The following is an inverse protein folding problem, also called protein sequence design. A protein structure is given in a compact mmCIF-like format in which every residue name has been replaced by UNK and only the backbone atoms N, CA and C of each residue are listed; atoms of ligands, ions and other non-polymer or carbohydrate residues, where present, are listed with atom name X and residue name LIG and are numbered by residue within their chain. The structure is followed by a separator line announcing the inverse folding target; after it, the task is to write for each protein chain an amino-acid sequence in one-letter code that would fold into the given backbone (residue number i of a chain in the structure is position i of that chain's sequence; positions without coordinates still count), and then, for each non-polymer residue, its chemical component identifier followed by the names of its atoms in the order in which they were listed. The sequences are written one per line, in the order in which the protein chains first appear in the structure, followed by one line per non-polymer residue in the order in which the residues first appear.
data_IF_515077012611
#
_entry.id   IF_515077012611
#
_cell.length_a   1.000
_cell.length_b   1.000
_cell.length_c   1.000
_cell.angle_alpha   90.00
_cell.angle_beta   90.00
_cell.angle_gamma   90.00
#
_symmetry.space_group_name_H-M   'P 1'
#
loop_
_entity.id
_entity.type
_entity.pdbx_description
1 polymer ?
#
# COMPACT_ATOMS: atom_id res chain seq x y z
N UNK A 1 -3.12 3.48 -19.21
CA UNK A 1 -2.96 4.61 -18.24
C UNK A 1 -2.34 3.93 -17.11
N UNK A 2 -0.84 4.26 -16.21
CA UNK A 2 -0.23 3.27 -15.21
C UNK A 2 -1.14 3.98 -14.09
N UNK A 3 -0.67 3.10 -12.98
CA UNK A 3 -1.44 3.08 -11.48
C UNK A 3 -0.82 4.06 -10.74
N UNK A 4 -1.37 5.08 -9.83
CA UNK A 4 -0.44 5.66 -9.17
C UNK A 4 -1.70 5.23 -7.78
N UNK A 5 -0.80 4.35 -6.75
CA UNK A 5 -1.26 4.34 -5.32
C UNK A 5 -0.52 4.80 -4.49
N UNK A 6 -1.43 5.30 -3.38
CA UNK A 6 -0.63 6.45 -3.05
C UNK A 6 -1.16 6.24 -1.59
N UNK A 7 -0.26 5.71 -0.19
CA UNK A 7 -0.21 5.22 0.99
C UNK A 7 -0.17 6.95 1.92
N UNK A 8 -1.06 6.29 2.70
CA UNK A 8 -0.81 7.21 3.70
C UNK A 8 -1.25 6.61 5.28
N UNK A 9 -0.46 6.85 6.47
CA UNK A 9 -1.18 6.39 7.63
C UNK A 9 -2.21 6.76 7.89
N UNK A 10 -3.24 6.28 8.66
CA UNK A 10 -4.59 6.91 9.33
C UNK A 10 -4.37 7.41 10.42
N UNK A 11 -4.47 9.03 10.23
CA UNK A 11 -4.53 9.97 10.96
C UNK A 11 -3.22 10.60 10.45
N UNK A 12 -2.10 10.72 10.21
CA UNK A 12 -0.72 11.02 10.54
C UNK A 12 -1.01 12.67 9.46
N UNK A 13 -0.32 13.50 10.08
CA UNK A 13 0.37 13.96 11.14
C UNK A 13 -0.64 14.07 12.25
N UNK A 14 -1.90 15.15 11.97
CA UNK A 14 -2.99 15.06 12.50
C UNK A 14 -4.66 14.68 11.87
N UNK A 15 -5.39 14.52 12.53
CA UNK A 15 -7.08 14.15 11.86
C UNK A 15 -6.86 15.44 10.68
N UNK A 16 -6.81 16.56 10.85
CA UNK A 16 -7.36 17.62 10.02
C UNK A 16 -6.15 17.79 9.02
N UNK A 17 -4.87 17.69 9.50
CA UNK A 17 -4.10 17.59 8.04
C UNK A 17 -3.64 16.39 7.15
N UNK A 18 -4.36 14.77 8.11
CA UNK A 18 -4.72 13.53 7.24
C UNK A 18 -5.87 13.64 6.05
N UNK A 19 -6.70 14.17 6.75
CA UNK A 19 -7.92 14.82 5.82
C UNK A 19 -7.80 15.30 4.45
N UNK A 20 -6.90 16.79 4.85
CA UNK A 20 -6.77 17.51 3.35
C UNK A 20 -5.73 16.59 2.68
N UNK A 21 -4.64 15.60 3.53
CA UNK A 21 -3.80 14.65 2.71
C UNK A 21 -4.34 14.17 1.36
N UNK A 22 -5.45 13.36 2.31
CA UNK A 22 -6.10 12.08 1.11
C UNK A 22 -7.10 12.43 0.24
N UNK A 23 -7.97 13.61 0.91
CA UNK A 23 -8.33 14.59 -0.24
C UNK A 23 -7.21 14.98 -1.52
N UNK A 24 -6.25 15.50 -1.48
CA UNK A 24 -5.21 16.62 -2.39
C UNK A 24 -4.86 15.21 -2.91
N UNK A 25 -4.32 14.09 -2.31
CA UNK A 25 -3.55 12.52 -3.18
C UNK A 25 -5.13 12.44 -4.39
N UNK A 26 -5.96 12.14 -3.81
CA UNK A 26 -7.30 11.93 -4.98
C UNK A 26 -6.89 12.81 -6.14
N UNK A 27 -7.09 14.24 -5.38
CA UNK A 27 -7.11 15.60 -6.43
C UNK A 27 -5.65 15.20 -7.57
N UNK A 28 -4.50 14.89 -6.71
CA UNK A 28 -4.39 14.97 -7.64
C UNK A 28 -3.22 13.77 -8.58
N UNK A 29 -4.40 12.78 -8.84
CA UNK A 29 -4.51 11.92 -9.46
C UNK A 29 -4.19 10.18 -9.17
N UNK A 30 -4.13 10.04 -7.73
CA UNK A 30 -4.05 8.94 -7.32
C UNK A 30 -5.46 8.05 -7.47
N UNK A 31 -4.65 7.20 -8.00
CA UNK A 31 -6.10 5.75 -8.69
C UNK A 31 -6.46 5.07 -7.69
N UNK A 32 -5.65 4.74 -6.45
CA UNK A 32 -6.45 4.00 -5.22
C UNK A 32 -5.29 4.92 -3.84
N UNK A 33 -5.85 4.50 -2.96
CA UNK A 33 -5.63 5.22 -1.18
C UNK A 33 -5.02 3.61 -0.58
N UNK A 34 -3.77 3.50 0.00
CA UNK A 34 -3.48 2.84 0.92
C UNK A 34 -3.44 3.15 2.08
N UNK A 35 -4.37 2.67 2.93
CA UNK A 35 -4.47 3.31 4.33
C UNK A 35 -4.00 2.53 5.55
N UNK A 36 -2.57 3.33 5.86
CA UNK A 36 -1.80 1.89 7.29
C UNK A 36 -2.65 2.08 8.28
N UNK A 37 -3.15 1.39 8.81
CA UNK A 37 -3.50 0.91 10.01
C UNK A 37 -2.65 0.85 10.95
N UNK A 38 -2.54 1.23 12.23
CA UNK A 38 -1.46 1.37 13.66
C UNK A 38 -1.44 -0.42 13.57
N UNK A 39 -0.59 -1.21 13.57
CA UNK A 39 -0.06 -2.49 14.15
C UNK A 39 0.02 -2.33 15.52
N UNK A 40 -0.16 -3.85 16.22
CA UNK A 40 0.85 -4.22 17.55
C UNK A 40 2.06 -3.73 17.44
N UNK A 41 2.71 -4.42 16.30
CA UNK A 41 4.46 -4.61 15.80
C UNK A 41 3.94 -4.46 14.54
N UNK A 42 4.92 -3.24 14.14
CA UNK A 42 5.72 -2.41 12.12
C UNK A 42 6.65 -3.66 12.13
N UNK A 43 6.73 -4.81 11.70
CA UNK A 43 7.20 -6.01 11.58
C UNK A 43 8.49 -5.56 10.16
N UNK A 44 7.92 -5.27 9.28
CA UNK A 44 8.30 -4.96 7.95
C UNK A 44 7.93 -3.62 7.33
N UNK A 45 7.81 -2.98 8.49
CA UNK A 45 7.85 -1.50 8.56
C UNK A 45 8.94 -0.30 8.52
N UNK A 46 9.73 0.66 7.51
CA UNK A 46 11.16 1.19 7.77
C UNK A 46 10.46 2.34 8.81
N UNK A 47 11.94 3.08 9.44
CA UNK A 47 12.01 3.81 10.28
C UNK A 47 11.02 4.95 10.41
N UNK A 48 11.00 5.68 8.88
CA UNK A 48 9.85 6.86 8.76
C UNK A 48 7.73 6.57 8.65
N UNK A 49 7.94 5.08 8.65
CA UNK A 49 6.62 4.79 8.74
C UNK A 49 6.20 4.45 10.13
N UNK A 50 6.95 3.66 10.72
CA UNK A 50 6.79 3.63 12.15
C UNK A 50 7.02 4.77 13.05
N UNK A 51 7.83 5.47 12.74
CA UNK A 51 7.30 7.33 13.03
C UNK A 51 6.16 7.95 12.81
N UNK A 52 5.44 7.33 12.02
CA UNK A 52 4.42 8.15 12.35
C UNK A 52 3.49 7.54 12.31
N UNK A 53 3.76 6.19 12.76
CA UNK A 53 2.45 5.31 13.46
C UNK A 53 2.49 5.82 15.13
N UNK A 54 3.89 5.83 15.51
CA UNK A 54 4.24 6.55 16.77
C UNK A 54 3.48 7.96 16.80
N UNK A 55 3.24 8.76 16.19
CA UNK A 55 2.89 10.17 16.30
C UNK A 55 1.56 9.91 16.47
N UNK A 56 0.84 9.26 15.67
CA UNK A 56 -0.77 8.67 15.93
C UNK A 56 -0.82 8.33 16.71
N UNK A 57 -0.66 7.24 17.57
CA UNK A 57 -0.67 5.96 18.89
C UNK A 57 -0.61 7.29 20.03
N UNK A 58 -0.16 8.55 19.71
CA UNK A 58 -0.87 9.36 20.79
C UNK A 58 -2.18 10.10 20.97
N UNK A 59 -2.67 9.59 20.56
CA UNK A 59 -4.17 10.46 19.95
C UNK A 59 -5.51 9.41 19.35
N UNK A 60 -4.87 9.18 18.87
CA UNK A 60 -6.31 8.14 17.80
C UNK A 60 -6.70 6.95 18.37
N UNK A 61 -7.55 6.74 19.35
CA UNK A 61 -8.06 5.99 19.78
C UNK A 61 -9.57 5.19 19.05
N UNK A 62 -10.40 5.92 18.44
CA UNK A 62 -11.00 4.97 17.78
C UNK A 62 -10.76 5.02 15.93
N UNK A 63 -9.80 4.51 15.32
CA UNK A 63 -9.91 4.59 13.97
C UNK A 63 -10.80 4.16 12.81
N UNK A 64 -11.69 3.68 13.86
CA UNK A 64 -12.69 3.28 12.78
C UNK A 64 -13.63 4.31 12.44
N UNK A 65 -14.40 5.13 13.22
CA UNK A 65 -14.57 6.94 13.28
C UNK A 65 -14.07 7.47 11.95
N UNK A 66 -12.61 7.58 12.01
CA UNK A 66 -11.93 8.07 11.05
C UNK A 66 -11.42 7.53 9.91
N UNK A 67 -11.56 5.91 9.46
CA UNK A 67 -12.28 5.59 8.77
C UNK A 67 -13.03 5.74 7.89
N UNK A 68 -14.76 6.16 8.89
CA UNK A 68 -15.52 6.49 7.79
C UNK A 68 -15.43 7.49 7.43
N UNK A 69 -14.82 8.63 7.99
CA UNK A 69 -14.54 10.12 7.53
C UNK A 69 -13.66 9.92 6.26
N UNK A 70 -13.36 9.32 6.41
CA UNK A 70 -11.62 8.99 5.30
C UNK A 70 -12.85 8.72 4.21
N UNK A 71 -13.81 7.67 4.23
CA UNK A 71 -14.22 6.92 3.09
C UNK A 71 -15.13 8.10 2.52
N UNK A 72 -16.06 9.06 3.34
CA UNK A 72 -16.70 10.06 2.79
C UNK A 72 -15.97 11.40 2.42
N UNK A 73 -14.91 10.98 2.29
CA UNK A 73 -14.42 12.63 1.57
C UNK A 73 -13.37 12.25 0.29
N UNK A 74 -13.45 11.23 0.18
CA UNK A 74 -12.74 10.23 -1.03
C UNK A 74 -13.91 9.64 -1.29
N UNK A 75 -13.72 9.03 -3.25
CA UNK A 75 -14.45 8.21 -4.26
C UNK A 75 -13.87 7.40 -4.46
N UNK A 76 -12.25 7.48 -4.51
CA UNK A 76 -11.35 6.10 -5.26
C UNK A 76 -11.17 5.20 -4.44
N UNK A 77 -10.95 4.05 -4.73
CA UNK A 77 -10.52 2.47 -3.95
C UNK A 77 -9.77 2.69 -2.47
N UNK A 78 -10.47 2.51 -1.35
CA UNK A 78 -9.31 2.20 -0.28
C UNK A 78 -9.44 0.88 -0.36
N UNK A 79 -8.20 0.67 -0.17
CA UNK A 79 -7.07 -0.28 0.15
C UNK A 79 -6.77 -0.21 1.79
N UNK A 80 -6.94 -1.06 2.72
CA UNK A 80 -6.63 -0.92 4.21
C UNK A 80 -4.97 -1.43 4.29
N UNK A 81 -4.12 -1.13 4.33
CA UNK A 81 -2.84 -2.10 5.09
C UNK A 81 -2.52 -2.35 6.28
N UNK A 82 -2.64 -3.41 6.69
CA UNK A 82 -2.37 -3.95 8.42
C UNK A 82 -1.85 -5.08 8.17
N UNK A 83 -1.47 -5.93 9.21
CA UNK A 83 -1.15 -7.33 9.64
C UNK A 83 -1.71 -7.97 10.30
N UNK A 84 -1.88 -9.40 9.27
CA UNK A 84 -2.61 -10.54 9.45
C UNK A 84 -2.23 -11.09 10.87
N UNK A 85 -1.05 -10.99 11.57
CA UNK A 85 -1.21 -11.43 12.36
C UNK A 85 -1.98 -10.45 13.69
N UNK A 86 -2.28 -8.92 13.91
CA UNK A 86 -3.42 -8.43 14.52
C UNK A 86 -4.54 -8.77 14.73
N UNK A 87 -5.51 -9.59 13.26
CA UNK A 87 -6.32 -9.80 13.35
C UNK A 87 -6.90 -11.07 13.21
N UNK A 88 -6.23 -11.92 13.24
CA UNK A 88 -6.24 -13.65 13.08
C UNK A 88 -7.86 -14.13 13.99
N UNK A 89 -7.99 -13.32 15.11
CA UNK A 89 -8.88 -13.89 15.93
C UNK A 89 -9.91 -13.32 15.68
N UNK A 90 -10.14 -12.31 15.21
CA UNK A 90 -11.11 -11.21 14.89
C UNK A 90 -11.26 -10.84 13.67
N UNK A 91 -10.81 -11.63 12.46
CA UNK A 91 -10.85 -11.42 11.04
C UNK A 91 -12.31 -11.37 10.28
N UNK A 92 -13.10 -12.43 10.90
CA UNK A 92 -14.76 -12.39 10.15
C UNK A 92 -15.55 -10.89 10.42
N UNK A 93 -15.41 -10.54 11.38
CA UNK A 93 -16.04 -9.61 12.19
C UNK A 93 -14.91 -8.35 11.71
N UNK A 94 -13.62 -7.99 11.58
CA UNK A 94 -13.36 -6.74 11.35
C UNK A 94 -13.09 -6.91 9.49
N UNK A 95 -13.09 -7.72 9.25
CA UNK A 95 -13.77 -7.32 7.55
C UNK A 95 -15.08 -7.06 7.29
N UNK A 96 -16.27 -7.92 8.11
CA UNK A 96 -17.72 -7.25 7.90
C UNK A 96 -17.45 -5.56 8.00
N UNK A 97 -16.56 -5.24 9.22
CA UNK A 97 -16.79 -3.92 9.91
C UNK A 97 -15.91 -3.17 8.78
N UNK A 98 -14.86 -3.88 7.92
CA UNK A 98 -14.28 -2.61 6.86
C UNK A 98 -14.81 -2.40 5.86
N UNK A 99 -15.66 -3.63 4.97
CA UNK A 99 -16.59 -3.56 4.17
C UNK A 99 -17.45 -2.68 4.43
N UNK A 100 -18.40 -2.71 5.39
CA UNK A 100 -20.00 -1.85 6.39
C UNK A 100 -19.31 -0.35 6.00
N UNK A 101 -18.14 0.23 6.33
CA UNK A 101 -17.30 1.44 6.03
C UNK A 101 -16.95 1.77 4.85
N UNK A 102 -17.47 0.83 3.59
CA UNK A 102 -17.09 0.80 2.27
C UNK A 102 -15.48 1.19 1.63
N UNK A 103 -14.76 0.24 2.93
CA UNK A 103 -13.47 -0.56 2.74
C UNK A 103 -13.53 -1.24 0.92
N UNK A 104 -12.52 -1.08 -0.12
CA UNK A 104 -12.48 -1.68 -1.52
C UNK A 104 -11.80 -2.82 -1.14
N UNK A 105 -10.76 -2.96 -0.09
CA UNK A 105 -9.64 -3.93 -0.39
C UNK A 105 -8.89 -4.36 1.42
N UNK A 106 -8.26 -5.55 0.95
CA UNK A 106 -6.95 -5.53 2.20
C UNK A 106 -6.12 -5.73 1.64
N UNK A 107 -4.82 -5.47 2.02
CA UNK A 107 -3.20 -6.41 1.71
C UNK A 107 -2.67 -6.11 3.15
N UNK A 108 -2.72 -7.46 3.73
CA UNK A 108 -1.69 -8.04 4.72
C UNK A 108 -0.13 -8.56 4.19
N UNK A 109 0.89 -7.54 4.47
CA UNK A 109 2.36 -7.85 4.39
C UNK A 109 2.67 -8.97 4.73
N UNK A 110 2.36 -9.25 5.53
CA UNK A 110 2.73 -10.97 6.16
C UNK A 110 2.29 -11.83 5.99
N UNK A 111 0.93 -12.16 5.03
CA UNK A 111 0.17 -13.08 4.25
C UNK A 111 1.07 -14.11 4.03
N UNK A 112 1.90 -14.04 2.86
CA UNK A 112 3.09 -14.93 2.38
C UNK A 112 4.51 -15.15 2.95
N UNK A 113 4.64 -14.45 4.09
CA UNK A 113 5.62 -14.62 4.78
C UNK A 113 5.30 -15.33 5.97
N UNK A 114 4.27 -15.05 7.04
CA UNK A 114 4.15 -15.90 7.93
C UNK A 114 3.43 -17.38 8.25
N UNK A 115 2.39 -16.68 7.18
CA UNK A 115 0.94 -17.16 7.09
C UNK A 115 0.76 -18.50 5.77
N UNK A 116 2.11 -18.33 4.84
CA UNK A 116 1.67 -19.08 4.33
C UNK A 116 1.50 -20.51 3.56
N UNK A 117 0.96 -21.09 4.60
CA UNK A 117 0.60 -22.53 4.40
C UNK A 117 -0.75 -22.40 4.72
N UNK A 118 -1.68 -20.72 4.57
CA UNK A 118 -2.57 -20.67 5.35
C UNK A 118 -3.25 -19.59 3.99
N UNK A 119 -2.71 -19.04 3.26
CA UNK A 119 -3.13 -17.65 2.98
C UNK A 119 -4.25 -18.15 1.69
N UNK A 120 -4.64 -19.23 1.10
CA UNK A 120 -5.46 -19.33 0.26
C UNK A 120 -7.07 -19.27 1.16
N UNK A 121 -6.96 -19.73 2.37
CA UNK A 121 -8.10 -19.49 3.24
C UNK A 121 -8.23 -18.15 3.55
N UNK A 122 -7.34 -17.61 3.81
CA UNK A 122 -7.52 -16.01 4.18
C UNK A 122 -7.64 -15.19 2.59
N UNK A 123 -7.33 -15.76 1.64
CA UNK A 123 -7.39 -14.91 0.64
C UNK A 123 -8.81 -15.36 0.24
N UNK A 124 -9.55 -16.33 0.72
CA UNK A 124 -10.97 -16.75 0.47
C UNK A 124 -11.92 -16.28 1.35
N UNK A 125 -11.31 -15.81 2.68
CA UNK A 125 -12.38 -15.12 3.52
C UNK A 125 -12.46 -13.94 3.36
N UNK A 126 -11.15 -13.46 2.54
CA UNK A 126 -11.79 -11.54 2.19
C UNK A 126 -12.73 -11.70 1.36
N UNK A 127 -12.71 -12.34 -0.19
CA UNK A 127 -13.49 -12.48 -1.12
C UNK A 127 -14.68 -12.55 -0.27
N UNK A 128 -15.32 -13.67 0.66
CA UNK A 128 -16.15 -14.21 1.06
C UNK A 128 -17.08 -12.82 1.60
N UNK A 129 -16.46 -12.03 2.43
CA UNK A 129 -16.83 -10.37 2.77
C UNK A 129 -17.17 -9.45 1.54
N UNK A 130 -16.79 -9.90 0.24
CA UNK A 130 -16.60 -8.93 -0.80
C UNK A 130 -15.72 -8.04 -0.57
N UNK A 131 -14.61 -7.80 -0.20
CA UNK A 131 -13.48 -6.84 0.24
C UNK A 131 -12.27 -7.31 -1.37
N UNK A 132 -11.75 -6.71 -1.59
CA UNK A 132 -10.65 -7.44 -2.55
C UNK A 132 -9.39 -7.74 -1.60
N UNK A 133 -8.63 -9.04 -2.34
CA UNK A 133 -7.35 -9.53 -1.76
C UNK A 133 -6.41 -9.10 -2.58
N UNK A 134 -5.63 -7.57 -1.95
CA UNK A 134 -3.99 -6.99 -2.79
C UNK A 134 -3.36 -7.93 -2.25
N UNK A 135 -2.39 -8.92 -2.74
CA UNK A 135 -1.44 -9.48 -2.35
C UNK A 135 -0.08 -8.82 -2.51
N UNK A 136 0.61 -8.83 -1.62
CA UNK A 136 1.82 -8.65 -1.28
C UNK A 136 2.87 -9.67 -1.32
N UNK A 137 3.73 -9.36 -2.60
CA UNK A 137 4.98 -10.07 -3.03
C UNK A 137 6.40 -9.65 -2.49
N UNK A 138 7.62 -9.72 -3.06
CA UNK A 138 8.78 -9.39 -2.53
C UNK A 138 9.88 -10.38 -3.20
N UNK A 139 11.12 -10.26 -3.33
CA UNK A 139 12.36 -10.71 -3.99
C UNK A 139 12.46 -11.92 -3.13
N UNK A 140 12.17 -11.97 -1.84
CA UNK A 140 11.93 -13.64 -0.94
C UNK A 140 11.05 -14.67 -1.43
N UNK A 141 9.92 -13.71 -2.05
CA UNK A 141 9.20 -14.98 -2.28
C UNK A 141 9.12 -15.98 -3.30
N UNK A 142 9.47 -17.09 -3.49
CA UNK A 142 9.86 -18.06 -4.49
C UNK A 142 8.59 -17.78 -5.68
N UNK A 143 9.45 -18.06 -7.52
CA UNK A 143 8.49 -17.86 -8.56
C UNK A 143 7.60 -18.18 -8.78
N UNK A 144 7.51 -19.93 -8.11
CA UNK A 144 5.94 -20.50 -8.57
C UNK A 144 4.85 -20.42 -8.03
N UNK A 145 5.24 -19.24 -6.67
CA UNK A 145 4.23 -19.24 -5.90
C UNK A 145 4.11 -17.87 -6.32
N UNK A 146 4.79 -16.50 -6.80
CA UNK A 146 4.62 -15.43 -7.59
C UNK A 146 3.59 -15.37 -8.20
N UNK A 147 3.85 -16.77 -9.42
CA UNK A 147 2.61 -16.69 -10.32
C UNK A 147 1.59 -17.30 -10.03
N UNK A 148 1.49 -18.24 -9.21
CA UNK A 148 0.10 -18.70 -8.61
C UNK A 148 -0.51 -17.66 -8.03
N UNK A 149 0.07 -16.78 -6.55
CA UNK A 149 -0.73 -15.52 -6.35
C UNK A 149 -1.03 -14.22 -7.06
N UNK A 150 -0.66 -14.10 -8.08
CA UNK A 150 -0.72 -13.46 -9.16
C UNK A 150 -1.90 -13.23 -10.04
N UNK A 151 -2.80 -15.11 -10.07
CA UNK A 151 -3.85 -15.29 -10.65
C UNK A 151 -4.97 -15.16 -9.35
N UNK A 152 -4.71 -15.01 -8.43
CA UNK A 152 -5.73 -14.75 -7.43
C UNK A 152 -5.86 -13.31 -6.69
N UNK A 153 -4.39 -12.73 -6.67
CA UNK A 153 -4.43 -11.34 -6.09
C UNK A 153 -5.84 -10.10 -7.35
N UNK A 154 -6.66 -9.69 -6.32
CA UNK A 154 -7.66 -8.39 -6.67
C UNK A 154 -6.96 -7.34 -7.13
N UNK A 155 -7.37 -6.20 -7.90
CA UNK A 155 -6.63 -5.27 -8.30
C UNK A 155 -5.90 -5.01 -8.67
N UNK A 156 -4.74 -5.84 -8.07
CA UNK A 156 -3.01 -6.00 -8.62
C UNK A 156 -2.26 -6.50 -7.63
N UNK A 157 -1.32 -7.19 -8.67
CA UNK A 157 -0.18 -7.66 -7.44
C UNK A 157 0.92 -6.98 -7.06
N UNK A 158 1.05 -6.26 -5.93
CA UNK A 158 1.82 -5.79 -5.15
C UNK A 158 2.95 -6.55 -5.43
N UNK A 159 4.19 -5.79 -5.67
CA UNK A 159 5.41 -6.23 -5.88
C UNK A 159 6.39 -5.13 -4.67
N UNK A 160 6.89 -5.56 -3.41
CA UNK A 160 7.97 -4.59 -3.03
C UNK A 160 9.25 -5.02 -3.14
N UNK A 161 10.19 -4.25 -3.84
CA UNK A 161 11.41 -4.26 -4.07
C UNK A 161 12.04 -4.24 -3.29
N UNK A 162 12.81 -4.09 -2.04
CA UNK A 162 13.21 -3.68 -1.05
C UNK A 162 12.37 -4.67 0.35
N UNK A 163 13.43 -5.40 1.29
CA UNK A 163 12.72 -5.86 2.36
C UNK A 163 12.20 -5.13 3.56
N UNK A 164 12.65 -3.82 3.61
CA UNK A 164 11.51 -2.75 4.30
C UNK A 164 11.70 -1.40 3.76
N UNK A 165 10.47 -1.05 4.15
CA UNK A 165 10.13 0.12 3.06
C UNK A 165 11.46 1.19 3.80
N UNK A 166 12.13 2.30 2.44
CA UNK A 166 12.93 3.06 2.29
C UNK A 166 14.76 2.87 2.76
N UNK A 167 14.89 1.08 2.78
CA UNK A 167 16.04 0.54 2.87
C UNK A 167 17.04 -0.02 1.69
N UNK A 168 17.71 0.45 1.07
CA UNK A 168 18.23 0.06 -0.46
C UNK A 168 18.71 -1.12 -0.21
N UNK A 169 18.71 -1.84 -2.06
CA UNK A 169 19.48 -3.08 -1.78
C UNK A 169 20.88 -2.54 -3.02
N UNK A 170 21.49 -3.70 -3.09
CA UNK A 170 22.42 -3.39 -3.87
C UNK A 170 22.09 -4.43 -4.97
N UNK A 171 20.90 -3.97 -5.68
CA UNK A 171 20.24 -4.67 -6.78
C UNK A 171 19.37 -3.66 -7.81
N UNK A 172 19.35 -3.78 -9.29
CA UNK A 172 18.72 -2.63 -9.64
C UNK A 172 17.42 -2.90 -9.57
N UNK A 173 16.49 -2.02 -9.76
CA UNK A 173 14.79 -2.23 -9.75
C UNK A 173 14.63 -2.93 -11.13
N UNK A 174 15.27 -2.20 -11.56
CA UNK A 174 14.82 -3.04 -13.10
C UNK A 174 14.72 -4.38 -13.42
N UNK A 175 15.93 -4.59 -13.16
CA UNK A 175 16.36 -6.17 -13.02
C UNK A 175 15.45 -7.03 -12.40
N UNK A 176 14.86 -6.63 -11.18
CA UNK A 176 14.11 -7.40 -10.27
C UNK A 176 12.53 -7.45 -10.97
N UNK A 177 12.58 -6.32 -11.82
CA UNK A 177 10.89 -6.20 -12.17
C UNK A 177 10.93 -7.06 -13.94
N UNK A 178 11.99 -7.33 -14.41
CA UNK A 178 11.69 -7.71 -15.63
C UNK A 178 11.86 -9.13 -15.32
N UNK A 179 12.69 -9.30 -14.19
CA UNK A 179 12.15 -11.19 -13.72
C UNK A 179 10.94 -11.42 -13.50
N UNK A 180 10.21 -10.52 -12.47
CA UNK A 180 8.70 -11.29 -12.40
C UNK A 180 8.03 -10.75 -13.45
N UNK A 181 7.88 -9.90 -14.30
CA UNK A 181 7.15 -9.06 -14.96
C UNK A 181 6.17 -10.80 -16.11
N UNK A 182 7.52 -11.80 -16.40
CA UNK A 182 6.86 -12.57 -17.11
C UNK A 182 6.26 -13.99 -15.97
N UNK A 183 5.83 -14.00 -15.11
CA UNK A 183 5.42 -15.13 -13.95
C UNK A 183 4.23 -14.16 -13.07
N UNK A 184 3.84 -12.87 -13.64
CA UNK A 184 2.86 -12.46 -13.17
C UNK A 184 1.57 -11.68 -14.07
N UNK A 185 0.43 -12.80 -14.39
CA UNK A 185 -0.44 -12.93 -14.94
C UNK A 185 -1.45 -12.18 -14.32
N UNK A 186 -1.26 -10.18 -13.59
CA UNK A 186 -2.25 -9.42 -13.44
C UNK A 186 -1.30 -8.62 -13.36
N UNK A 187 -2.26 -7.13 -13.04
CA UNK A 187 -1.06 -5.87 -12.89
C UNK A 187 -0.42 -6.08 -12.01
N UNK A 188 0.76 -5.44 -12.09
CA UNK A 188 1.80 -5.28 -10.89
C UNK A 188 2.06 -3.58 -10.91
N UNK A 189 1.89 -3.96 -9.76
CA UNK A 189 2.26 -2.29 -8.54
C UNK A 189 3.34 -2.63 -8.01
N UNK A 190 4.42 -1.43 -8.10
CA UNK A 190 5.63 -1.84 -7.82
C UNK A 190 5.82 -0.80 -6.63
N UNK A 191 6.41 -0.98 -5.40
CA UNK A 191 6.01 -0.09 -4.24
C UNK A 191 7.55 -0.67 -3.49
N UNK A 192 7.68 -0.20 -2.21
CA UNK A 192 8.48 -0.45 -1.15
C UNK A 192 9.92 -0.04 -2.03
N UNK A 193 10.03 1.07 -1.60
CA UNK A 193 11.58 2.10 -1.58
C UNK A 193 11.84 2.36 -3.33
N UNK A 194 10.91 2.87 -3.89
CA UNK A 194 10.84 3.69 -4.94
C UNK A 194 11.46 5.27 -4.25
N UNK A 195 12.62 5.31 -4.45
CA UNK A 195 13.62 6.67 -3.53
C UNK A 195 13.55 7.80 -4.39
N UNK A 196 13.36 7.78 -5.64
CA UNK A 196 13.48 8.90 -6.68
C UNK A 196 12.42 8.50 -8.10
N UNK A 197 12.45 9.67 -8.61
CA UNK A 197 11.43 9.25 -10.02
C UNK A 197 12.51 8.68 -11.03
N UNK A 198 13.99 8.35 -10.84
CA UNK A 198 14.42 7.21 -11.73
C UNK A 198 13.81 5.59 -11.36
N UNK A 199 14.41 6.12 -10.42
CA UNK A 199 13.58 4.18 -9.92
C UNK A 199 12.55 4.02 -10.27
N UNK A 200 11.48 4.81 -10.38
CA UNK A 200 9.92 4.86 -10.51
C UNK A 200 10.09 5.05 -12.07
N UNK A 201 10.98 5.38 -12.76
CA UNK A 201 10.95 5.84 -14.31
C UNK A 201 11.03 4.44 -14.72
N UNK A 202 12.74 3.71 -14.21
CA UNK A 202 12.91 2.27 -14.41
C UNK A 202 11.70 0.90 -13.61
N UNK A 203 11.36 1.45 -12.72
CA UNK A 203 10.22 0.24 -12.66
C UNK A 203 9.33 0.17 -13.99
N UNK A 204 8.42 1.59 -14.36
CA UNK A 204 8.22 1.48 -15.73
C UNK A 204 8.19 1.06 -17.13
N UNK A 205 9.45 1.42 -17.06
CA UNK A 205 10.34 0.87 -17.90
C UNK A 205 10.22 -0.61 -18.15
N UNK A 206 10.38 -1.10 -16.84
CA UNK A 206 10.82 -2.58 -17.08
C UNK A 206 9.20 -3.23 -17.13
N UNK A 207 8.09 -2.66 -17.16
CA UNK A 207 7.00 -3.34 -17.32
C UNK A 207 6.13 -3.05 -16.36
N UNK A 208 5.93 -2.81 -15.04
CA UNK A 208 5.54 -2.09 -13.95
C UNK A 208 3.84 -1.16 -14.50
N UNK A 209 3.03 -2.18 -14.07
CA UNK A 209 1.26 -1.49 -14.26
C UNK A 209 0.92 0.02 -13.61
N UNK A 210 1.81 0.09 -12.31
CA UNK A 210 2.08 1.43 -11.48
C UNK A 210 2.51 0.92 -10.54
N UNK A 211 3.04 1.88 -9.73
CA UNK A 211 3.60 2.41 -8.10
C UNK A 211 2.78 2.56 -7.15
N UNK A 212 3.93 1.96 -6.03
CA UNK A 212 3.06 2.49 -5.04
C UNK A 212 4.12 3.46 -3.97
N UNK A 213 3.50 4.52 -3.52
CA UNK A 213 4.52 5.62 -2.87
C UNK A 213 3.66 6.09 -1.57
N UNK A 214 4.76 5.79 -0.43
CA UNK A 214 4.36 6.16 0.64
C UNK A 214 5.30 6.82 1.97
N UNK A 215 6.38 6.27 2.28
CA UNK A 215 7.34 6.90 3.18
C UNK A 215 7.97 8.48 2.57
N UNK A 216 8.10 8.27 0.74
CA UNK A 216 8.13 10.35 0.75
C UNK A 216 7.26 11.14 1.00
N UNK A 217 6.06 10.62 0.80
CA UNK A 217 5.21 11.67 1.46
C UNK A 217 5.22 11.95 2.80
N UNK A 218 5.43 10.71 3.62
CA UNK A 218 5.52 11.30 5.14
C UNK A 218 6.87 12.42 5.50
N UNK A 219 7.58 12.01 4.88
CA UNK A 219 9.38 12.66 4.83
C UNK A 219 9.14 13.97 4.12
N UNK A 220 8.08 14.14 2.97
CA UNK A 220 7.69 15.56 2.73
C UNK A 220 7.02 16.74 3.37
N UNK A 221 6.01 15.42 4.45
CA UNK A 221 5.49 16.06 5.25
C UNK A 221 6.12 16.59 6.03
N UNK A 222 7.21 16.13 7.02
CA UNK A 222 8.14 16.27 7.80
C UNK A 222 8.72 17.58 7.72
N UNK A 223 9.20 17.37 6.01
CA UNK A 223 10.09 18.62 5.96
C UNK A 223 9.41 20.43 5.57
N UNK A 224 8.26 19.77 4.96
CA UNK A 224 7.71 20.74 3.86
C UNK A 224 6.40 21.32 3.95
N UNK A 225 5.35 19.91 5.10
CA UNK A 225 3.94 20.39 5.20
C UNK A 225 3.06 19.88 4.26
N UNK A 226 1.75 19.48 4.13
CA UNK A 226 1.22 18.74 3.47
C UNK A 226 1.34 19.18 1.92
N UNK A 227 0.72 20.60 1.87
CA UNK A 227 0.42 21.15 0.07
C UNK A 227 1.77 20.64 -0.47
N UNK A 228 2.96 20.39 0.42
CA UNK A 228 4.21 20.09 -0.52
C UNK A 228 3.88 18.82 -1.05
N UNK A 229 3.41 17.55 -0.17
CA UNK A 229 3.60 16.59 -0.16
C UNK A 229 2.22 16.24 -1.39
N UNK A 230 1.44 16.88 -1.27
CA UNK A 230 0.46 17.17 -2.30
C UNK A 230 0.42 17.02 -3.31
N UNK A 231 1.60 18.87 -4.07
CA UNK A 231 2.38 19.07 -5.01
C UNK A 231 2.81 17.59 -5.05
N UNK A 232 3.64 17.11 -4.98
CA UNK A 232 5.01 15.77 -4.98
C UNK A 232 4.16 14.65 -5.94
N UNK A 233 2.69 14.41 -5.01
CA UNK A 233 1.77 13.20 -5.78
C UNK A 233 1.92 13.66 -7.34
N UNK A 234 1.00 15.26 -7.49
CA UNK A 234 1.32 15.52 -8.82
C UNK A 234 1.94 15.06 -9.44
N UNK A 235 3.55 15.75 -9.50
CA UNK A 235 4.76 15.35 -10.20
C UNK A 235 4.72 14.07 -10.67
N UNK A 236 4.36 12.85 -9.75
CA UNK A 236 4.46 11.47 -9.72
C UNK A 236 3.61 11.32 -10.90
N UNK A 237 2.12 11.68 -10.64
CA UNK A 237 1.07 11.64 -11.32
C UNK A 237 1.13 11.92 -13.13
N UNK A 238 2.33 13.37 -13.09
CA UNK A 238 3.05 13.61 -14.64
C UNK A 238 3.92 12.76 -14.69
N UNK A 239 4.80 11.97 -14.46
CA UNK A 239 5.77 11.06 -15.04
C UNK A 239 4.74 9.68 -15.01
N UNK A 240 3.94 9.54 -15.01
CA UNK A 240 3.17 8.07 -15.02
C UNK A 240 2.55 8.39 -15.91
N UNK A 241 2.10 9.58 -16.68
CA UNK A 241 0.79 9.72 -17.41
C UNK A 241 1.88 10.14 -18.99
N UNK A 242 3.55 10.47 -18.66
CA UNK A 242 4.01 10.52 -19.76
C UNK A 242 5.02 8.95 -19.59
N UNK A 243 4.47 8.01 -19.25
CA UNK A 243 5.10 6.85 -19.43
C UNK A 243 4.65 5.94 -20.21
#
# INVERSE_FOLDING_TARGET
MKMLVSYATLGYPNKEDYLRLVKGLVEAGSDILEIGLLPKYAKYDGPVIRRSYKQVSTWLTDFWSLLEETRRAVDVPLVILTYLEDWVTSLPDTLARMKDVGINGVLFPDLLIDFIDEYEKYVNEIKSHGLNAVIFTSPSVPDPLIHKVSKISDMFLYYGVRPTTGVPLPVSVDSLITRVRTLVNNKLVVGFGLSDIEDMKKALRAGADGVAIGTVYIEEIERNGVESAISLARKFRGILDGS
#
